data_IF_773856446959
#
_entry.id   IF_773856446959
#
_cell.length_a   1.000
_cell.length_b   1.000
_cell.length_c   1.000
_cell.angle_alpha   90.00
_cell.angle_beta   90.00
_cell.angle_gamma   90.00
#
_symmetry.space_group_name_H-M   'P 1'
#
loop_
_entity.id
_entity.type
_entity.pdbx_description
1 polymer ?
#
# COMPACT_ATOMS: atom_id res chain seq x y z
N UNK A 1 -11.32 -6.09 -13.10
CA UNK A 1 -10.74 -7.18 -12.67
C UNK A 1 -9.86 -7.12 -11.31
N UNK A 2 -9.69 -7.95 -10.47
CA UNK A 2 -9.61 -7.60 -9.36
C UNK A 2 -8.06 -8.42 -9.55
N UNK A 3 -7.06 -7.57 -8.92
CA UNK A 3 -5.37 -7.88 -9.50
C UNK A 3 -5.08 -8.42 -8.07
N UNK A 4 -5.70 -7.93 -6.90
CA UNK A 4 -5.24 -8.17 -5.61
C UNK A 4 -5.60 -9.57 -4.48
N UNK A 5 -6.80 -9.99 -4.82
CA UNK A 5 -6.79 -10.85 -4.18
C UNK A 5 -7.24 -12.57 -5.44
N UNK A 6 -6.18 -11.87 -6.10
CA UNK A 6 -5.74 -13.67 -7.07
C UNK A 6 -4.72 -14.07 -6.29
N UNK A 7 -5.27 -15.49 -6.61
CA UNK A 7 -4.94 -16.83 -6.03
C UNK A 7 -4.95 -17.78 -6.72
N UNK A 8 -4.35 -19.24 -6.61
CA UNK A 8 -3.65 -20.21 -6.99
C UNK A 8 -5.36 -20.88 -6.72
N UNK A 9 -5.85 -20.72 -6.04
CA UNK A 9 -7.38 -21.01 -5.30
C UNK A 9 -8.71 -20.29 -5.92
N UNK A 10 -8.53 -19.66 -6.90
CA UNK A 10 -9.91 -19.02 -7.19
C UNK A 10 -10.33 -20.17 -8.33
N UNK A 11 -11.93 -20.71 -8.04
CA UNK A 11 -12.55 -21.65 -9.14
C UNK A 11 -12.64 -21.09 -10.64
N UNK A 12 -12.04 -22.11 -11.35
CA UNK A 12 -11.75 -21.72 -12.82
C UNK A 12 -12.91 -20.62 -13.46
N UNK A 13 -14.34 -21.16 -12.96
CA UNK A 13 -15.24 -20.13 -13.58
C UNK A 13 -15.44 -18.75 -13.08
N UNK A 14 -14.60 -18.46 -11.66
CA UNK A 14 -14.18 -16.77 -11.95
C UNK A 14 -12.94 -16.17 -11.96
N UNK A 15 -12.42 -17.14 -12.71
CA UNK A 15 -10.81 -16.66 -13.58
C UNK A 15 -10.83 -15.48 -14.01
N UNK A 16 -11.89 -15.16 -14.86
CA UNK A 16 -12.36 -14.39 -15.52
C UNK A 16 -12.60 -12.68 -15.12
N UNK A 17 -12.61 -12.89 -13.99
CA UNK A 17 -12.88 -11.44 -13.08
C UNK A 17 -11.55 -10.83 -12.87
N UNK A 18 -10.49 -11.69 -13.31
CA UNK A 18 -9.03 -11.36 -11.98
C UNK A 18 -7.99 -10.79 -13.30
N UNK A 19 -7.57 -10.19 -12.97
CA UNK A 19 -5.85 -9.83 -13.25
C UNK A 19 -5.02 -10.40 -12.57
N UNK A 20 -3.72 -10.21 -12.88
CA UNK A 20 -2.62 -10.44 -12.46
C UNK A 20 -1.19 -9.58 -13.51
N UNK A 21 0.05 -9.32 -12.46
CA UNK A 21 0.48 -8.18 -12.73
C UNK A 21 2.19 -9.38 -13.32
N UNK A 22 2.77 -9.19 -14.04
CA UNK A 22 4.29 -9.94 -14.76
C UNK A 22 4.94 -8.80 -14.19
N UNK A 23 5.92 -8.96 -14.00
CA UNK A 23 7.29 -8.02 -13.79
C UNK A 23 8.05 -9.07 -15.17
N UNK A 24 8.28 -7.94 -16.05
CA UNK A 24 8.77 -7.78 -17.51
C UNK A 24 10.13 -7.77 -17.76
N UNK A 25 11.11 -6.72 -17.28
CA UNK A 25 12.45 -6.47 -17.18
C UNK A 25 12.64 -5.47 -16.12
N UNK A 26 13.76 -5.68 -15.60
CA UNK A 26 14.00 -4.75 -14.66
C UNK A 26 15.13 -4.27 -15.48
N UNK A 27 14.91 -3.07 -15.88
CA UNK A 27 15.26 -1.77 -16.65
C UNK A 27 16.74 -1.24 -16.20
N UNK A 28 16.89 -1.09 -14.87
CA UNK A 28 18.35 -0.46 -14.36
C UNK A 28 18.25 -0.92 -12.52
N UNK A 29 19.17 -1.34 -12.28
CA UNK A 29 19.40 -1.88 -10.61
C UNK A 29 21.23 -1.39 -10.68
N UNK A 30 20.82 0.06 -9.67
CA UNK A 30 22.22 0.99 -9.20
C UNK A 30 22.09 0.83 -8.10
N UNK A 31 23.43 0.77 -7.34
CA UNK A 31 23.80 0.85 -6.23
C UNK A 31 24.00 2.19 -5.67
N UNK A 32 24.83 2.72 -4.51
CA UNK A 32 25.17 3.57 -3.87
C UNK A 32 24.60 3.64 -2.20
N UNK A 33 25.12 5.25 -2.33
CA UNK A 33 24.33 6.14 -0.93
C UNK A 33 22.58 5.89 -1.19
N UNK A 34 21.87 6.44 -2.15
CA UNK A 34 21.05 6.09 -2.75
C UNK A 34 21.10 5.17 -4.08
N UNK A 35 20.07 4.32 -3.91
CA UNK A 35 20.28 2.69 -4.63
C UNK A 35 18.68 3.11 -5.63
N UNK A 36 18.68 3.07 -6.44
CA UNK A 36 17.89 2.72 -7.65
C UNK A 36 17.84 1.31 -8.42
N UNK A 37 16.45 0.77 -8.41
CA UNK A 37 15.54 -0.04 -9.12
C UNK A 37 14.81 0.63 -9.91
N UNK A 38 14.41 0.49 -11.03
CA UNK A 38 13.41 0.32 -12.48
C UNK A 38 12.98 -0.70 -13.05
N UNK A 39 12.05 -1.03 -12.97
CA UNK A 39 11.09 -2.34 -12.85
C UNK A 39 10.09 -2.02 -14.34
N UNK A 40 9.83 -2.71 -15.46
CA UNK A 40 8.68 -2.76 -15.91
C UNK A 40 7.85 -4.04 -15.60
N UNK A 41 6.57 -3.84 -15.48
CA UNK A 41 5.67 -5.10 -15.45
C UNK A 41 4.63 -4.78 -16.31
N UNK A 42 3.70 -6.14 -16.86
CA UNK A 42 2.69 -5.80 -17.18
C UNK A 42 1.45 -6.29 -16.33
N UNK A 43 0.73 -5.45 -16.36
CA UNK A 43 -0.90 -6.09 -15.89
C UNK A 43 -1.56 -6.42 -16.77
N UNK A 44 -2.16 -8.04 -16.60
CA UNK A 44 -2.94 -8.44 -17.87
C UNK A 44 -4.18 -9.43 -17.02
N UNK A 45 -4.55 -9.17 -18.18
CA UNK A 45 -6.41 -10.02 -18.28
C UNK A 45 -6.40 -11.48 -17.78
N UNK A 46 -6.99 -12.07 -17.50
CA UNK A 46 -6.98 -13.75 -17.52
C UNK A 46 -6.24 -14.71 -18.61
N UNK A 47 -6.86 -14.01 -20.03
CA UNK A 47 -6.45 -14.38 -21.58
C UNK A 47 -5.14 -13.91 -21.77
N UNK A 48 -4.39 -12.96 -20.74
CA UNK A 48 -3.06 -12.74 -21.29
C UNK A 48 -2.99 -11.38 -21.72
N UNK A 49 -3.69 -10.68 -22.26
CA UNK A 49 -4.26 -9.08 -22.58
C UNK A 49 -3.21 -8.10 -22.17
N UNK A 50 -2.50 -7.45 -22.51
CA UNK A 50 -1.96 -6.34 -21.57
C UNK A 50 -2.63 -5.04 -21.36
N UNK A 51 -3.43 -4.77 -20.32
CA UNK A 51 -4.03 -3.97 -20.14
C UNK A 51 -3.69 -2.05 -19.72
N UNK A 52 -2.16 -2.60 -19.02
CA UNK A 52 -1.31 -1.72 -18.03
C UNK A 52 -0.20 -2.02 -18.26
N UNK A 53 0.80 -0.91 -18.92
CA UNK A 53 2.29 -1.48 -18.12
C UNK A 53 2.92 -0.49 -17.03
N UNK A 54 3.07 -0.43 -16.14
CA UNK A 54 3.35 -0.21 -15.10
C UNK A 54 4.70 0.12 -15.31
N UNK A 55 5.43 1.56 -15.36
CA UNK A 55 6.94 1.80 -14.94
C UNK A 55 7.24 2.09 -13.51
N UNK A 56 7.70 1.55 -12.78
CA UNK A 56 8.04 1.74 -11.25
C UNK A 56 9.44 1.74 -10.62
N UNK A 57 9.58 2.91 -10.52
CA UNK A 57 11.17 3.25 -9.69
C UNK A 57 11.08 3.56 -8.20
N UNK A 58 11.93 2.22 -7.87
CA UNK A 58 12.38 2.28 -6.34
C UNK A 58 13.64 3.11 -6.06
N UNK A 59 13.34 4.38 -5.33
CA UNK A 59 14.70 4.73 -4.40
C UNK A 59 15.00 4.66 -3.71
N UNK A 60 16.19 3.70 -2.75
CA UNK A 60 16.47 3.31 -1.60
C UNK A 60 17.41 4.56 -1.03
N UNK A 61 17.43 4.64 0.02
CA UNK A 61 18.07 5.68 0.83
C UNK A 61 17.92 4.80 2.29
N UNK A 62 19.08 5.59 3.22
CA UNK A 62 19.24 4.45 4.75
C UNK A 62 20.18 5.49 5.88
N UNK A 63 19.96 4.81 7.06
CA UNK A 63 21.45 5.60 8.05
C UNK A 63 21.41 4.09 8.60
N UNK A 64 22.30 4.27 9.38
CA UNK A 64 22.49 2.73 10.86
C UNK A 64 20.86 2.55 10.75
N UNK A 65 19.70 3.42 11.18
CA UNK A 65 18.80 3.17 11.95
C UNK A 65 17.69 3.43 11.68
N UNK A 66 17.67 3.51 9.81
CA UNK A 66 16.46 3.80 9.36
C UNK A 66 16.78 3.79 7.59
N UNK A 67 15.26 3.06 7.21
CA UNK A 67 15.18 3.14 5.58
C UNK A 67 14.21 4.08 4.87
N UNK A 68 14.92 4.23 3.93
CA UNK A 68 13.26 5.23 2.89
C UNK A 68 13.30 4.42 1.52
N UNK A 69 12.06 3.91 1.31
CA UNK A 69 11.86 3.88 -0.17
C UNK A 69 10.61 4.23 -0.82
N UNK A 70 10.99 5.34 -1.78
CA UNK A 70 10.54 6.04 -2.77
C UNK A 70 9.88 5.16 -3.92
N UNK A 71 8.76 5.16 -4.29
CA UNK A 71 8.30 4.43 -5.00
C UNK A 71 7.50 5.69 -5.83
N UNK A 72 7.60 5.34 -7.25
CA UNK A 72 6.69 6.31 -8.06
C UNK A 72 6.41 4.93 -9.33
N UNK A 73 5.14 4.80 -9.28
CA UNK A 73 4.30 3.61 -10.33
C UNK A 73 3.97 5.06 -11.38
N UNK A 74 4.37 4.86 -12.49
CA UNK A 74 3.41 5.31 -13.98
C UNK A 74 3.07 4.11 -14.73
N UNK A 75 1.31 4.06 -14.46
CA UNK A 75 0.85 3.06 -15.50
C UNK A 75 0.38 3.67 -16.82
N UNK A 76 0.55 3.01 -17.51
CA UNK A 76 0.24 3.43 -19.15
C UNK A 76 -0.81 2.52 -19.57
N UNK A 77 -1.85 2.60 -20.31
CA UNK A 77 -3.04 1.98 -21.27
C UNK A 77 -2.71 1.71 -21.84
N UNK A 78 -2.08 0.21 -22.44
CA UNK A 78 -1.12 -0.75 -23.17
C UNK A 78 -2.11 -0.78 -24.52
N UNK A 79 -3.22 -1.58 -24.50
CA UNK A 79 -4.20 -1.75 -25.33
C UNK A 79 -6.03 -1.42 -25.07
N UNK A 80 -6.13 -0.47 -25.70
CA UNK A 80 -7.39 0.38 -26.03
C UNK A 80 -7.51 1.38 -24.40
N UNK A 81 -8.69 1.75 -23.96
CA UNK A 81 -8.88 2.58 -22.80
C UNK A 81 -9.19 1.50 -21.41
N UNK A 82 -8.43 1.79 -20.67
CA UNK A 82 -8.35 1.33 -19.34
C UNK A 82 -9.28 2.28 -18.14
N UNK A 83 -10.56 1.57 -17.53
CA UNK A 83 -11.13 2.68 -16.73
C UNK A 83 -10.43 1.47 -15.50
N UNK A 84 -10.33 2.04 -14.41
CA UNK A 84 -10.17 2.22 -12.88
C UNK A 84 -10.96 2.54 -12.71
N UNK A 85 -11.89 1.93 -11.51
CA UNK A 85 -13.14 1.98 -10.63
C UNK A 85 -12.78 2.08 -9.30
N UNK A 86 -13.87 2.92 -8.48
CA UNK A 86 -13.90 3.43 -7.20
C UNK A 86 -13.99 1.72 -6.30
N UNK A 87 -12.74 1.41 -5.97
CA UNK A 87 -12.77 -0.42 -4.69
C UNK A 87 -11.85 -0.35 -4.22
N UNK A 88 -11.33 -1.06 -3.60
CA UNK A 88 -10.33 -1.33 -2.05
C UNK A 88 -9.18 -2.19 -2.95
N UNK A 89 -8.91 -2.11 -4.32
CA UNK A 89 -7.52 -2.20 -4.74
C UNK A 89 -6.35 -1.55 -4.50
N UNK A 90 -5.78 -1.73 -3.35
CA UNK A 90 -5.00 -0.30 -2.98
C UNK A 90 -3.75 -0.33 -4.11
N UNK A 91 -2.73 0.86 -3.87
CA UNK A 91 -1.86 0.91 -5.28
C UNK A 91 -0.83 0.62 -4.05
N UNK A 92 -0.73 0.79 -2.90
CA UNK A 92 0.63 0.66 -2.15
C UNK A 92 0.70 -0.16 -1.05
N UNK A 93 1.01 -1.01 -0.47
CA UNK A 93 0.66 -1.68 0.47
C UNK A 93 1.81 -2.70 1.00
N UNK A 94 2.07 -3.16 2.11
CA UNK A 94 3.01 -4.22 2.85
C UNK A 94 1.78 -4.88 3.65
N UNK A 95 2.50 -6.24 4.17
CA UNK A 95 2.06 -7.32 4.98
C UNK A 95 2.62 -7.03 6.31
N UNK A 96 2.37 -7.05 7.33
CA UNK A 96 3.60 -6.48 8.27
C UNK A 96 3.61 -8.00 9.15
N UNK A 97 4.43 -8.12 10.19
CA UNK A 97 4.58 -9.04 11.35
C UNK A 97 3.66 -9.00 12.26
N UNK A 98 3.25 -9.88 13.04
CA UNK A 98 2.50 -10.20 14.17
C UNK A 98 2.77 -8.91 15.46
N UNK A 99 3.98 -8.86 15.23
CA UNK A 99 4.24 -7.75 16.38
C UNK A 99 3.77 -6.50 16.05
N UNK A 100 3.55 -6.07 15.17
CA UNK A 100 2.93 -4.89 14.55
C UNK A 100 1.22 -4.58 14.15
N UNK A 101 0.92 -6.47 14.50
CA UNK A 101 -0.98 -6.21 14.63
C UNK A 101 -1.48 -5.34 15.61
N UNK A 102 -2.56 -4.70 15.24
CA UNK A 102 -2.78 -4.00 16.71
C UNK A 102 -3.70 -5.36 17.37
N UNK A 103 -3.30 -4.90 19.01
CA UNK A 103 -4.51 -5.48 19.99
C UNK A 103 -6.02 -5.48 19.62
N UNK A 104 -6.33 -7.17 19.76
CA UNK A 104 -7.76 -6.67 19.33
C UNK A 104 -8.49 -8.03 20.11
N UNK A 105 -9.66 -7.82 21.20
CA UNK A 105 -10.29 -8.35 21.88
C UNK A 105 -11.56 -8.73 21.14
N UNK A 106 -11.84 -8.55 19.65
CA UNK A 106 -13.11 -9.19 18.61
C UNK A 106 -12.01 -10.49 18.21
N UNK A 107 -12.92 -11.34 17.84
CA UNK A 107 -12.55 -12.57 17.23
C UNK A 107 -11.99 -12.58 16.06
N UNK A 108 -10.55 -13.11 15.26
CA UNK A 108 -10.27 -12.74 13.98
C UNK A 108 -10.47 -13.87 13.05
N UNK A 109 -11.10 -13.97 12.02
CA UNK A 109 -11.47 -14.84 11.07
C UNK A 109 -9.87 -14.81 9.83
N UNK A 110 -8.89 -16.06 10.10
CA UNK A 110 -8.28 -16.16 9.19
C UNK A 110 -8.37 -17.03 8.12
N UNK A 111 -8.12 -16.21 6.79
CA UNK A 111 -7.96 -17.42 5.68
C UNK A 111 -7.20 -18.33 5.37
N UNK A 112 -6.90 -19.70 5.56
CA UNK A 112 -6.11 -20.71 5.09
C UNK A 112 -5.60 -20.83 3.90
N UNK A 113 -4.44 -21.25 3.98
CA UNK A 113 -3.14 -21.56 2.89
C UNK A 113 -4.60 -22.03 1.66
N UNK A 114 -5.39 -22.23 1.46
CA UNK A 114 -6.72 -23.10 1.03
C UNK A 114 -7.96 -22.47 0.73
N UNK A 115 -7.93 -21.06 1.20
CA UNK A 115 -8.92 -20.41 0.99
C UNK A 115 -10.37 -20.30 2.21
N UNK A 116 -10.03 -21.12 3.11
CA UNK A 116 -10.87 -21.49 3.96
C UNK A 116 -11.12 -20.37 5.25
N UNK A 117 -12.07 -19.73 5.45
CA UNK A 117 -11.91 -18.86 6.55
C UNK A 117 -12.16 -19.85 8.01
N UNK A 118 -11.26 -19.50 8.88
CA UNK A 118 -10.71 -19.97 10.16
C UNK A 118 -10.99 -18.68 11.41
N UNK A 119 -12.31 -19.48 12.42
CA UNK A 119 -12.23 -18.23 13.23
C UNK A 119 -11.53 -18.70 14.50
N UNK A 120 -10.03 -17.73 14.59
CA UNK A 120 -9.52 -17.86 15.84
C UNK A 120 -10.05 -16.80 16.81
N UNK A 121 -10.25 -17.24 17.69
CA UNK A 121 -10.60 -16.23 19.36
C UNK A 121 -9.35 -15.41 19.41
N UNK A 122 -9.45 -14.44 18.80
CA UNK A 122 -8.33 -13.58 18.85
C UNK A 122 -8.37 -12.83 20.72
N UNK A 123 -7.88 -13.25 21.63
CA UNK A 123 -8.29 -13.42 22.79
C UNK A 123 -6.31 -13.22 23.47
N UNK A 124 -5.70 -13.42 22.27
CA UNK A 124 -3.92 -13.51 22.70
C UNK A 124 -3.48 -12.59 21.88
N UNK A 125 -3.06 -11.48 22.84
CA UNK A 125 -2.76 -10.56 22.24
C UNK A 125 -0.74 -10.62 22.97
N UNK A 126 -0.35 -11.75 23.29
CA UNK A 126 0.92 -11.40 23.32
C UNK A 126 1.56 -11.18 22.61
N UNK A 127 2.69 -10.37 22.95
CA UNK A 127 3.97 -9.96 21.38
C UNK A 127 3.26 -9.00 20.82
N UNK A 128 1.99 -8.13 20.76
CA UNK A 128 1.09 -7.97 19.58
C UNK A 128 1.25 -6.09 20.17
N UNK A 129 1.54 -5.76 19.69
CA UNK A 129 1.79 -3.74 19.86
C UNK A 129 1.40 -2.92 19.49
N UNK A 130 1.23 -3.12 17.75
CA UNK A 130 0.87 -2.30 17.00
C UNK A 130 -0.05 -1.36 17.08
N UNK A 131 0.07 -0.01 16.89
CA UNK A 131 -0.74 1.34 17.21
C UNK A 131 -0.26 2.21 15.31
N UNK A 132 -1.45 2.39 14.66
CA UNK A 132 -1.50 3.22 14.04
C UNK A 132 -1.84 4.69 14.63
N UNK A 133 -1.33 5.74 14.04
CA UNK A 133 -1.20 6.86 14.21
C UNK A 133 -1.45 7.58 12.89
N UNK A 134 -1.78 8.89 12.52
CA UNK A 134 -2.23 9.57 11.05
C UNK A 134 -1.98 11.05 11.58
N UNK A 135 -1.67 11.62 10.49
CA UNK A 135 -1.17 13.35 10.52
C UNK A 135 -2.65 14.17 10.60
N UNK A 136 -3.63 13.48 10.93
CA UNK A 136 -4.87 14.24 11.46
C UNK A 136 -5.07 14.10 13.28
N UNK A 137 -4.32 13.44 13.77
CA UNK A 137 -4.75 12.51 14.96
C UNK A 137 -5.31 11.62 15.62
N UNK A 138 -5.60 10.78 14.78
CA UNK A 138 -6.31 9.68 14.54
C UNK A 138 -5.25 8.55 15.11
N UNK A 139 -5.81 7.71 15.48
CA UNK A 139 -4.69 6.66 16.33
C UNK A 139 -5.57 5.21 16.25
N UNK A 140 -4.97 4.11 16.65
CA UNK A 140 -5.82 2.74 16.49
C UNK A 140 -6.93 2.59 14.83
N UNK A 141 -8.21 2.56 15.19
CA UNK A 141 -8.91 2.06 14.20
C UNK A 141 -9.39 3.22 13.81
N UNK A 142 -9.22 4.24 14.85
CA UNK A 142 -10.13 5.51 13.98
C UNK A 142 -9.11 5.78 13.05
N UNK A 143 -7.87 5.32 12.37
CA UNK A 143 -7.26 5.32 11.35
C UNK A 143 -7.76 4.87 9.59
N UNK A 144 -8.93 4.15 10.22
CA UNK A 144 -9.33 2.96 8.64
C UNK A 144 -10.10 4.29 8.21
N UNK A 145 -10.19 4.33 6.83
CA UNK A 145 -10.42 5.38 5.91
C UNK A 145 -10.62 6.79 5.85
N UNK A 146 -9.29 6.71 6.47
CA UNK A 146 -9.37 8.42 7.27
C UNK A 146 -8.29 8.68 6.13
N UNK A 147 -8.09 9.95 5.29
CA UNK A 147 -7.20 10.71 4.47
C UNK A 147 -6.28 11.61 4.95
N UNK A 148 -5.07 11.18 5.28
CA UNK A 148 -4.09 12.02 5.73
C UNK A 148 -2.83 11.89 4.49
N UNK A 149 -1.73 13.03 4.94
CA UNK A 149 -0.52 13.26 4.43
C UNK A 149 0.18 12.23 4.58
N UNK A 150 0.35 11.28 5.98
CA UNK A 150 0.85 9.98 6.57
C UNK A 150 0.30 9.83 7.67
N UNK A 151 0.15 8.12 7.09
CA UNK A 151 0.06 6.64 8.53
C UNK A 151 1.46 6.45 9.14
N UNK A 152 1.93 6.33 10.28
CA UNK A 152 2.61 5.43 11.01
C UNK A 152 1.83 4.93 11.51
N UNK A 153 2.72 3.32 11.83
CA UNK A 153 2.37 2.18 12.33
C UNK A 153 3.65 2.30 13.03
N UNK A 154 3.60 1.87 14.69
CA UNK A 154 4.41 1.84 15.73
C UNK A 154 4.42 0.61 16.25
N UNK A 155 5.62 -0.16 16.82
CA UNK A 155 5.15 -1.49 17.64
C UNK A 155 6.63 -2.16 17.99
N UNK A 156 6.58 -3.07 19.06
CA UNK A 156 7.75 -3.39 19.57
C UNK A 156 8.05 -4.77 19.18
N UNK A 157 9.12 -5.65 18.46
CA UNK A 157 9.51 -6.78 18.07
C UNK A 157 11.03 -6.92 19.06
N UNK A 158 10.76 -8.41 19.78
CA UNK A 158 12.21 -8.39 20.39
C UNK A 158 12.54 -7.45 20.97
N UNK A 159 11.57 -6.80 21.73
CA UNK A 159 12.73 -5.74 22.88
C UNK A 159 12.76 -4.40 21.98
N UNK A 160 12.77 -4.23 20.92
CA UNK A 160 13.09 -3.34 19.04
C UNK A 160 11.90 -2.48 19.55
N UNK A 161 11.93 -1.21 19.83
CA UNK A 161 10.70 -0.19 18.92
C UNK A 161 11.11 -0.19 17.56
N UNK A 162 9.92 -0.16 16.79
CA UNK A 162 10.38 0.16 15.38
C UNK A 162 8.91 0.91 15.12
N UNK A 163 9.37 1.72 14.16
CA UNK A 163 8.18 2.56 13.65
C UNK A 163 8.42 2.63 12.36
N UNK A 164 7.02 2.89 11.59
CA UNK A 164 7.40 2.78 9.82
C UNK A 164 5.89 3.18 9.74
N UNK A 165 6.19 3.58 8.15
CA UNK A 165 4.49 4.50 8.23
C UNK A 165 5.04 4.71 6.05
N UNK A 166 3.89 5.28 5.79
CA UNK A 166 3.33 5.59 4.39
C UNK A 166 3.51 7.12 3.73
N UNK A 167 3.71 7.86 3.42
CA UNK A 167 3.76 9.06 2.89
C UNK A 167 2.73 9.18 1.50
N UNK A 168 2.01 10.43 1.67
CA UNK A 168 1.45 10.27 -0.06
C UNK A 168 1.89 11.50 -0.29
N UNK A 169 1.51 12.00 -1.65
CA UNK A 169 2.21 12.84 -2.46
C UNK A 169 1.03 13.52 -3.20
N UNK A 170 1.12 15.14 -3.22
CA UNK A 170 0.03 16.22 -3.17
C UNK A 170 -0.35 15.94 -4.95
N UNK A 171 0.49 15.58 -5.72
CA UNK A 171 0.06 15.47 -6.79
C UNK A 171 -0.60 13.86 -7.33
N UNK A 172 -0.95 13.20 -6.78
CA UNK A 172 -1.17 12.10 -6.53
C UNK A 172 -2.60 11.97 -6.84
N UNK A 173 -3.47 11.47 -7.82
CA UNK A 173 -4.99 11.23 -7.95
C UNK A 173 -5.68 11.11 -6.45
N UNK A 174 -6.23 11.76 -6.55
CA UNK A 174 -7.75 11.49 -4.97
C UNK A 174 -6.53 11.89 -3.62
N UNK A 175 -5.28 12.33 -4.18
CA UNK A 175 -4.55 12.80 -2.73
C UNK A 175 -5.37 13.59 -1.58
N UNK A 176 -5.70 13.36 -0.61
CA UNK A 176 -4.91 12.17 0.21
C UNK A 176 -5.34 11.14 0.01
N UNK A 177 -5.06 9.91 -0.71
CA UNK A 177 -5.40 8.47 -0.37
C UNK A 177 -6.09 8.18 1.14
N UNK A 178 -6.88 7.08 0.82
CA UNK A 178 -7.77 6.41 2.12
C UNK A 178 -6.93 5.33 2.62
N UNK A 179 -6.97 5.41 3.70
CA UNK A 179 -5.69 4.55 4.48
C UNK A 179 -6.44 3.51 4.76
N UNK A 180 -5.81 2.08 4.31
CA UNK A 180 -6.45 1.07 4.96
C UNK A 180 -5.53 0.30 6.21
N UNK A 181 -5.58 1.16 6.84
CA UNK A 181 -5.19 0.55 8.48
C UNK A 181 -6.09 -0.24 9.13
N UNK A 182 -5.57 -1.76 9.02
CA UNK A 182 -6.09 -2.71 9.84
C UNK A 182 -5.46 -3.58 10.92
N UNK A 183 -6.28 -4.20 12.03
CA UNK A 183 -5.48 -4.65 12.94
C UNK A 183 -4.82 -6.30 12.73
N UNK A 184 -4.83 -6.90 11.93
CA UNK A 184 -4.95 -7.64 10.92
C UNK A 184 -3.83 -7.97 9.99
N UNK A 185 -2.77 -6.92 10.17
CA UNK A 185 -1.28 -6.43 9.28
C UNK A 185 -1.73 -6.57 8.00
N UNK A 186 -2.44 -5.95 7.38
CA UNK A 186 -2.80 -5.59 6.28
C UNK A 186 -2.39 -3.79 6.53
N UNK A 187 -1.03 -3.39 5.63
CA UNK A 187 -1.42 -1.73 5.68
C UNK A 187 -1.01 -1.20 4.50
N UNK A 188 -2.33 -0.59 3.97
CA UNK A 188 -1.87 0.02 2.38
C UNK A 188 -2.47 1.58 2.36
N UNK A 189 -2.79 2.39 1.56
CA UNK A 189 -2.57 3.54 1.62
C UNK A 189 -3.09 3.47 -0.11
N UNK A 190 -4.74 4.10 -0.69
CA UNK A 190 -5.43 4.46 -2.00
C UNK A 190 -5.45 5.28 -2.21
N UNK A 191 -4.96 5.80 -3.22
CA UNK A 191 -5.37 6.96 -3.83
C UNK A 191 -6.97 6.91 -5.03
N UNK A 192 -7.10 5.44 -5.24
CA UNK A 192 -8.31 5.35 -6.34
C UNK A 192 -9.16 4.93 -5.71
N UNK A 193 -9.46 4.81 -4.61
CA UNK A 193 -10.62 4.33 -4.12
C UNK A 193 -11.09 5.13 -3.24
N UNK A 194 -12.35 5.76 -3.05
CA UNK A 194 -12.90 6.85 -2.41
C UNK A 194 -14.01 6.48 -2.07
N UNK A 195 -15.41 5.78 -2.52
CA UNK A 195 -16.89 5.29 -2.47
C UNK A 195 -16.68 4.06 -1.45
N UNK A 196 -15.73 3.42 -1.91
CA UNK A 196 -15.18 1.89 -1.39
C UNK A 196 -14.83 2.12 0.33
N UNK A 197 -14.04 3.14 0.19
CA UNK A 197 -14.11 3.79 1.88
C UNK A 197 -14.70 3.91 2.61
N UNK A 198 -15.51 4.85 2.07
CA UNK A 198 -16.82 5.81 2.84
C UNK A 198 -17.51 6.68 1.94
N UNK A 199 -19.05 5.90 2.28
CA UNK A 199 -20.15 6.19 0.83
C UNK A 199 -20.59 7.25 0.85
N UNK A 200 -20.17 8.37 2.03
CA UNK A 200 -20.65 9.66 1.88
C UNK A 200 -19.47 10.13 0.97
N UNK A 201 -18.31 9.94 0.51
CA UNK A 201 -17.29 10.57 -0.57
C UNK A 201 -17.60 10.52 -1.92
N UNK A 202 -17.37 11.21 -2.97
CA UNK A 202 -17.48 11.05 -4.38
C UNK A 202 -16.87 10.19 -5.05
N UNK A 203 -17.07 9.31 -6.02
CA UNK A 203 -16.32 8.17 -6.29
C UNK A 203 -15.23 8.67 -7.04
N UNK A 204 -14.17 7.73 -7.34
CA UNK A 204 -12.63 8.56 -8.43
C UNK A 204 -12.85 7.13 -9.23
N UNK A 205 -12.95 8.20 -10.47
CA UNK A 205 -12.98 7.01 -12.25
C UNK A 205 -12.14 7.92 -12.78
N UNK A 206 -11.15 6.67 -13.32
CA UNK A 206 -9.77 6.85 -13.94
C UNK A 206 -9.87 6.37 -15.15
N UNK A 207 -10.20 7.25 -15.96
CA UNK A 207 -10.14 6.32 -17.52
C UNK A 207 -9.17 7.10 -18.14
N UNK A 208 -8.27 6.06 -18.41
CA UNK A 208 -6.56 6.51 -19.59
C UNK A 208 -7.21 5.52 -20.92
N UNK A 209 -7.24 6.59 -22.04
CA UNK A 209 -6.56 6.06 -23.03
C UNK A 209 -5.35 5.65 -23.66
N UNK A 210 -5.25 4.69 -24.81
CA UNK A 210 -4.47 4.04 -25.01
C UNK A 210 -3.23 5.10 -24.96
N UNK A 211 -2.18 4.97 -24.08
CA UNK A 211 -0.75 5.75 -24.03
C UNK A 211 -0.64 6.78 -23.31
N UNK A 212 -1.72 7.03 -22.59
CA UNK A 212 -2.48 7.68 -21.51
C UNK A 212 -1.90 7.12 -20.33
N UNK A 213 -1.41 8.15 -19.32
CA UNK A 213 -0.30 7.25 -18.18
C UNK A 213 -0.63 8.10 -16.62
N UNK A 214 -0.96 7.47 -16.06
CA UNK A 214 -0.76 8.32 -14.68
C UNK A 214 0.52 7.77 -13.65
N UNK A 215 0.79 8.79 -13.06
CA UNK A 215 2.00 8.82 -11.77
C UNK A 215 1.67 9.08 -10.92
N UNK A 216 2.02 7.56 -9.78
CA UNK A 216 1.27 7.94 -8.15
C UNK A 216 2.66 7.33 -7.67
N UNK A 217 2.86 8.51 -6.46
CA UNK A 217 4.07 8.76 -5.63
C UNK A 217 3.90 8.31 -4.36
N UNK A 218 4.32 7.38 -3.62
CA UNK A 218 4.74 7.13 -2.09
C UNK A 218 5.88 6.87 -1.49
N UNK A 219 5.55 7.72 -0.22
CA UNK A 219 7.27 6.76 0.76
C UNK A 219 6.78 6.03 1.38
N UNK A 220 7.94 4.73 1.66
CA UNK A 220 7.74 4.28 2.81
C UNK A 220 9.01 4.51 3.69
N UNK A 221 8.84 4.88 4.89
CA UNK A 221 9.90 5.41 5.68
C UNK A 221 9.87 4.43 6.98
N UNK A 222 11.34 3.71 7.54
CA UNK A 222 10.70 2.76 9.02
C UNK A 222 12.28 3.29 9.63
N UNK A 223 12.19 3.46 11.08
CA UNK A 223 13.37 3.33 11.76
C UNK A 223 13.01 2.77 12.86
N UNK A 224 14.33 2.24 13.28
CA UNK A 224 14.66 1.26 14.63
C UNK A 224 15.01 1.85 15.92
N UNK A 225 14.79 1.38 16.94
CA UNK A 225 14.78 1.94 18.35
C UNK A 225 13.80 3.50 18.63
N UNK A 226 13.24 3.91 18.24
CA UNK A 226 12.40 4.99 17.99
C UNK A 226 11.36 5.83 17.65
N UNK A 227 10.39 6.24 18.54
CA UNK A 227 9.36 6.15 17.48
C UNK A 227 9.49 7.62 16.70
N UNK A 228 8.60 7.75 15.56
CA UNK A 228 8.58 8.98 14.65
C UNK A 228 7.58 9.95 14.89
N UNK A 229 8.06 11.17 15.62
CA UNK A 229 7.58 11.99 16.25
C UNK A 229 6.66 12.88 14.81
N UNK A 230 5.45 13.30 15.67
CA UNK A 230 4.72 14.29 14.61
C UNK A 230 5.18 15.10 13.46
N UNK A 231 6.07 15.91 14.40
CA UNK A 231 7.05 16.98 13.74
C UNK A 231 8.06 15.76 12.93
N UNK A 232 8.55 14.92 12.90
CA UNK A 232 9.68 14.44 12.31
C UNK A 232 8.86 13.82 10.74
N UNK A 233 7.23 13.06 11.12
CA UNK A 233 6.89 12.71 10.32
C UNK A 233 6.54 14.32 9.16
N UNK A 234 5.89 15.23 9.59
CA UNK A 234 5.79 16.44 8.51
C UNK A 234 6.81 16.88 8.07
N UNK A 235 7.88 16.59 8.68
CA UNK A 235 9.50 16.96 7.80
C UNK A 235 9.51 15.81 7.05
N UNK A 236 9.40 14.92 7.37
CA UNK A 236 9.34 14.11 5.96
C UNK A 236 8.34 14.07 4.77
N UNK A 237 7.62 14.64 5.60
CA UNK A 237 6.19 14.63 4.21
C UNK A 237 6.88 16.27 3.42
N UNK A 238 7.21 17.49 3.88
CA UNK A 238 7.69 18.38 3.05
C UNK A 238 8.63 18.09 2.27
N UNK A 239 9.66 17.53 2.72
CA UNK A 239 10.51 17.07 2.00
C UNK A 239 10.49 15.93 1.11
N UNK A 240 9.47 15.10 1.28
CA UNK A 240 8.92 13.89 0.65
C UNK A 240 8.20 14.86 -0.88
N UNK A 241 7.51 16.18 -0.69
CA UNK A 241 6.70 16.71 -1.47
C UNK A 241 7.50 17.87 -2.25
N UNK A 242 8.41 18.18 -1.46
CA UNK A 242 8.73 19.13 -2.45
C UNK A 242 10.19 18.46 -3.63
N UNK A 243 10.59 17.22 -3.59
CA UNK A 243 11.37 16.08 -4.29
C UNK A 243 10.93 15.63 -5.84
N UNK A 244 9.52 15.63 -5.92
CA UNK A 244 8.65 14.73 -7.08
C UNK A 244 7.29 15.58 -7.41
#
# INVERSE_FOLDING_TARGET
LDFWNNSSAIPAEKKDTYGYIVVREIVRAKNGKKANLEVISDWKDYKGNTLLTENTKYIFSGTKVSYTIDHISTLTAAEGPVTITDNKEGMFAIRVDRAFEMPSDQPAVYTDSQGNPTEVRSTDNVGVTGMYTSSSGNRGDDVWSTRNDWVILSGTKNNVLTSFGFWDHPENIGYPGHSHARGYGLFSTNNLGSQAYNKDHEKIVLTLRQGESVTLRHRFYIRSGKEITVEQANTIFREFSALY
#
